data_IF_435714646971
#
_entry.id   IF_435714646971
#
_cell.length_a   1.000
_cell.length_b   1.000
_cell.length_c   1.000
_cell.angle_alpha   90.00
_cell.angle_beta   90.00
_cell.angle_gamma   90.00
#
_symmetry.space_group_name_H-M   'P 1'
#
loop_
_entity.id
_entity.type
_entity.pdbx_description
1 polymer ?
#
# COMPACT_ATOMS: atom_id res chain seq x y z
N UNK A 1 8.65 15.20 -17.40
CA UNK A 1 8.05 14.58 -16.30
C UNK A 1 6.98 14.13 -16.50
N UNK A 2 6.24 12.69 -16.63
CA UNK A 2 4.89 12.29 -16.82
C UNK A 2 4.14 12.73 -15.29
N UNK A 3 3.17 13.27 -15.61
CA UNK A 3 2.49 14.09 -14.46
C UNK A 3 1.59 13.52 -13.82
N UNK A 4 2.35 11.74 -13.32
CA UNK A 4 1.36 11.30 -12.84
C UNK A 4 2.43 10.19 -11.70
N UNK A 5 3.62 10.59 -11.86
CA UNK A 5 4.74 9.86 -11.24
C UNK A 5 5.18 10.99 -10.27
N UNK A 6 5.24 10.30 -8.96
CA UNK A 6 4.68 10.68 -7.22
C UNK A 6 6.59 11.12 -7.15
N UNK A 7 6.64 12.47 -6.47
CA UNK A 7 8.30 12.59 -6.10
C UNK A 7 9.16 11.91 -5.33
N UNK A 8 10.00 12.00 -5.13
CA UNK A 8 10.41 10.69 -3.88
C UNK A 8 10.70 11.43 -2.58
N UNK A 9 9.95 10.27 -1.80
CA UNK A 9 9.76 10.38 -0.70
C UNK A 9 10.71 10.47 0.31
N UNK A 10 10.90 11.14 1.84
CA UNK A 10 11.85 10.46 2.46
C UNK A 10 11.30 9.90 3.76
N UNK A 11 12.08 9.80 4.60
CA UNK A 11 11.81 8.73 5.84
C UNK A 11 11.79 9.77 6.58
N UNK A 12 10.87 9.24 7.63
CA UNK A 12 11.37 10.16 9.14
C UNK A 12 11.64 8.92 10.54
N UNK A 13 11.87 8.80 11.35
CA UNK A 13 12.09 7.46 12.09
C UNK A 13 11.82 6.11 11.87
N UNK A 14 12.67 5.66 10.89
CA UNK A 14 12.69 4.79 10.36
C UNK A 14 11.13 3.93 9.49
N UNK A 15 10.17 4.45 10.07
CA UNK A 15 8.67 3.85 9.84
C UNK A 15 8.10 4.97 9.18
N UNK A 16 8.26 6.51 9.10
CA UNK A 16 7.39 7.28 8.24
C UNK A 16 7.57 7.58 7.25
N UNK A 17 7.24 7.26 5.85
CA UNK A 17 7.80 8.13 4.66
C UNK A 17 6.53 8.64 4.38
N UNK A 18 7.50 10.17 3.82
CA UNK A 18 7.01 11.56 3.59
C UNK A 18 6.77 12.21 1.93
N UNK A 19 5.90 11.69 1.56
CA UNK A 19 5.80 12.00 -0.06
C UNK A 19 5.32 13.43 0.40
N UNK A 20 6.52 15.08 -0.32
CA UNK A 20 5.93 15.81 -0.81
C UNK A 20 4.83 16.21 -1.70
N UNK A 21 4.46 17.43 -2.17
CA UNK A 21 3.71 17.81 -3.32
C UNK A 21 2.58 16.77 -3.58
N UNK A 22 2.23 15.96 -2.91
CA UNK A 22 1.37 14.59 -2.65
C UNK A 22 -0.28 14.72 -1.64
N UNK A 23 -1.02 14.24 -2.45
CA UNK A 23 -1.94 14.24 -1.97
C UNK A 23 -2.88 13.05 -1.60
N UNK A 24 -4.00 12.58 -0.99
CA UNK A 24 -4.80 11.22 -1.03
C UNK A 24 -6.14 11.99 -1.75
N UNK A 25 -6.40 11.08 -2.62
CA UNK A 25 -7.62 11.02 -3.49
C UNK A 25 -9.16 10.96 -2.65
N UNK A 26 -9.88 11.67 -3.30
CA UNK A 26 -10.69 11.37 -2.15
C UNK A 26 -11.04 11.46 -0.78
N UNK A 27 -10.09 13.12 0.07
CA UNK A 27 -10.19 13.04 1.21
C UNK A 27 -10.91 14.83 1.26
N UNK A 28 -11.77 14.49 2.10
CA UNK A 28 -12.83 15.99 2.46
C UNK A 28 -11.86 16.83 3.72
N UNK A 29 -10.63 17.54 2.98
CA UNK A 29 -9.77 18.22 3.56
C UNK A 29 -10.13 19.27 4.26
N UNK A 30 -11.40 19.56 3.73
CA UNK A 30 -12.24 21.04 4.29
C UNK A 30 -12.68 20.99 5.96
N UNK A 31 -13.20 19.84 6.57
CA UNK A 31 -13.83 19.91 7.88
C UNK A 31 -12.95 18.91 8.46
N UNK A 32 -11.72 17.93 8.63
CA UNK A 32 -11.28 17.71 9.63
C UNK A 32 -11.43 16.53 10.36
N UNK A 33 -12.89 16.04 9.70
CA UNK A 33 -13.77 15.35 10.34
C UNK A 33 -13.28 13.90 10.50
N UNK A 34 -12.38 13.50 9.94
CA UNK A 34 -11.90 12.48 9.27
C UNK A 34 -10.38 12.15 10.08
N UNK A 35 -9.89 13.06 11.18
CA UNK A 35 -9.08 13.40 12.05
C UNK A 35 -9.30 12.50 13.40
N UNK A 36 -8.32 12.18 13.96
CA UNK A 36 -8.46 11.44 15.07
C UNK A 36 -9.19 12.08 15.86
N UNK A 37 -8.82 13.43 16.40
CA UNK A 37 -9.27 14.56 17.38
C UNK A 37 -10.45 15.49 16.78
N UNK A 38 -10.61 15.10 15.82
CA UNK A 38 -11.88 15.88 15.07
C UNK A 38 -11.72 17.08 14.68
N UNK A 39 -10.30 17.98 15.05
CA UNK A 39 -9.72 18.72 14.75
C UNK A 39 -8.47 18.97 13.67
N UNK A 40 -8.06 19.85 12.89
CA UNK A 40 -6.82 19.99 12.32
C UNK A 40 -6.48 20.99 12.74
N UNK A 41 -4.96 20.27 13.44
CA UNK A 41 -3.99 21.45 14.07
C UNK A 41 -3.44 22.34 13.21
N UNK A 42 -2.77 23.27 13.78
CA UNK A 42 -1.87 24.88 13.08
C UNK A 42 -0.88 24.57 13.46
N UNK A 43 -0.21 25.64 12.73
CA UNK A 43 1.26 26.02 13.40
C UNK A 43 2.55 25.01 13.63
N UNK A 44 2.20 23.58 13.04
CA UNK A 44 3.17 22.74 13.22
C UNK A 44 3.96 22.27 11.72
N UNK A 45 4.90 22.03 12.11
CA UNK A 45 5.73 21.39 10.80
C UNK A 45 5.32 19.88 10.64
N UNK A 46 5.48 19.72 9.35
CA UNK A 46 5.26 17.78 8.95
C UNK A 46 5.78 16.66 10.46
N UNK A 47 6.94 17.28 10.87
CA UNK A 47 7.43 16.22 11.86
C UNK A 47 6.62 16.64 13.35
N UNK A 48 6.12 17.81 13.73
CA UNK A 48 5.28 17.66 14.86
C UNK A 48 4.51 17.46 14.65
N UNK A 49 3.97 17.03 13.34
CA UNK A 49 2.16 16.69 13.36
C UNK A 49 2.41 15.02 13.22
N UNK A 50 3.42 14.40 12.83
CA UNK A 50 4.02 12.84 12.96
C UNK A 50 4.36 12.78 14.43
N UNK A 51 4.49 13.76 15.12
CA UNK A 51 5.04 13.28 16.62
C UNK A 51 4.07 13.61 17.40
N UNK A 52 3.03 14.40 16.96
CA UNK A 52 1.68 14.53 18.12
C UNK A 52 0.38 13.17 17.20
N UNK A 53 0.84 12.35 16.20
CA UNK A 53 0.08 11.08 15.91
C UNK A 53 0.16 10.03 16.94
N UNK A 54 -0.99 9.69 17.57
CA UNK A 54 -0.57 8.73 18.49
C UNK A 54 -0.72 7.27 17.64
N UNK A 55 -1.01 6.09 18.98
CA UNK A 55 -1.11 4.53 17.95
C UNK A 55 -2.30 4.66 17.16
N UNK A 56 -3.38 5.32 17.14
CA UNK A 56 -4.82 4.99 15.77
C UNK A 56 -4.15 5.82 14.90
N UNK A 57 -2.51 6.49 14.26
CA UNK A 57 -2.65 7.28 13.80
C UNK A 57 -1.77 6.52 12.40
N UNK A 58 -1.86 6.26 11.33
CA UNK A 58 -1.06 5.72 10.61
C UNK A 58 -0.99 6.20 9.33
N UNK A 59 -1.57 7.86 8.93
CA UNK A 59 -1.76 8.52 8.05
C UNK A 59 -2.11 10.17 8.55
N UNK A 60 -1.38 10.85 7.45
CA UNK A 60 -1.68 11.92 7.48
C UNK A 60 -1.40 12.99 6.55
N UNK A 61 -1.89 14.43 6.22
CA UNK A 61 -1.20 15.43 5.42
C UNK A 61 -0.95 16.62 6.44
N UNK A 62 -0.06 17.58 5.80
CA UNK A 62 0.53 18.39 6.54
C UNK A 62 0.58 19.74 5.13
N UNK A 63 -0.28 20.65 5.70
CA UNK A 63 -0.45 21.80 4.26
C UNK A 63 0.08 22.96 4.72
N UNK A 64 1.10 23.99 3.77
CA UNK A 64 1.67 24.83 4.38
C UNK A 64 0.65 26.16 2.92
N UNK A 65 0.25 27.07 3.54
CA UNK A 65 0.10 28.45 2.55
C UNK A 65 1.47 29.24 2.58
N UNK A 66 0.84 29.97 1.82
CA UNK A 66 2.09 31.13 1.17
C UNK A 66 2.05 31.97 2.91
N UNK A 67 1.29 32.15 3.74
CA UNK A 67 0.99 33.32 3.82
C UNK A 67 1.60 32.72 5.90
N UNK A 68 2.60 31.43 5.17
CA UNK A 68 3.24 30.74 6.53
C UNK A 68 2.05 29.81 7.69
N UNK A 69 1.14 29.92 7.22
CA UNK A 69 0.04 29.43 8.17
C UNK A 69 0.46 27.65 7.61
N UNK A 70 -0.14 26.79 9.08
CA UNK A 70 0.09 25.40 8.27
C UNK A 70 -1.30 25.26 9.14
N UNK A 71 -1.68 23.39 8.21
CA UNK A 71 -2.87 22.61 8.77
C UNK A 71 -1.94 21.69 8.57
N UNK A 72 -2.46 20.65 9.86
CA UNK A 72 -1.69 19.22 10.46
C UNK A 72 -3.20 18.76 10.45
N UNK A 73 -3.44 17.31 9.87
CA UNK A 73 -4.17 16.27 9.93
C UNK A 73 -3.70 14.89 10.42
N UNK A 74 -3.60 14.35 10.69
CA UNK A 74 -3.84 12.94 11.81
C UNK A 74 -5.14 12.08 10.93
N UNK A 75 -4.78 10.97 10.23
CA UNK A 75 -6.44 10.67 9.78
C UNK A 75 -5.97 9.27 10.78
N UNK A 76 -7.68 9.08 11.05
CA UNK A 76 -7.99 8.10 11.52
C UNK A 76 -7.74 6.72 10.16
N UNK A 77 -7.36 6.35 11.36
CA UNK A 77 -6.89 4.91 9.62
C UNK A 77 -8.02 3.59 10.00
N UNK A 78 -8.91 3.43 11.03
CA UNK A 78 -9.59 2.54 12.06
C UNK A 78 -10.89 2.85 11.16
N UNK A 79 -11.38 3.73 10.26
CA UNK A 79 -12.71 4.06 9.50
C UNK A 79 -12.36 3.08 8.50
N UNK A 80 -11.78 2.85 8.10
CA UNK A 80 -11.01 1.82 6.74
C UNK A 80 -9.96 1.17 6.61
N UNK A 81 -10.05 -0.05 7.67
CA UNK A 81 -8.76 -0.55 8.26
C UNK A 81 -8.31 -1.76 7.15
N UNK A 82 -9.09 -1.71 6.23
CA UNK A 82 -8.49 -2.24 5.07
C UNK A 82 -7.91 -1.76 3.61
N UNK A 83 -8.20 -0.58 3.94
CA UNK A 83 -8.06 0.61 2.77
C UNK A 83 -6.47 1.15 2.86
N UNK A 84 -5.57 0.11 2.08
CA UNK A 84 -3.55 0.69 2.00
C UNK A 84 -3.91 2.13 1.38
N UNK A 85 -3.63 3.66 2.43
CA UNK A 85 -3.85 4.58 1.50
C UNK A 85 -2.59 5.16 0.49
N UNK A 86 -1.62 4.08 0.52
CA UNK A 86 -0.48 4.14 -0.47
C UNK A 86 -1.28 4.27 -2.41
N UNK A 87 -2.16 3.37 -2.64
CA UNK A 87 -3.07 3.59 -3.83
C UNK A 87 -3.29 4.78 -4.16
N UNK A 88 -3.86 5.21 -3.24
CA UNK A 88 -4.93 6.43 -3.44
C UNK A 88 -3.53 8.03 -3.43
N UNK A 89 -2.51 7.73 -3.34
CA UNK A 89 -1.45 8.89 -3.25
C UNK A 89 -1.55 9.25 -4.84
N UNK A 90 -1.18 10.66 -4.48
CA UNK A 90 -1.89 11.35 -6.04
C UNK A 90 -0.98 12.73 -6.14
N UNK A 91 -0.34 12.88 -7.17
CA UNK A 91 0.59 14.30 -7.38
C UNK A 91 -0.48 15.62 -7.17
N UNK A 92 0.14 16.36 -6.10
CA UNK A 92 -0.70 17.78 -5.88
C UNK A 92 -1.44 18.24 -7.48
N UNK A 93 0.04 17.93 -8.37
CA UNK A 93 -0.76 18.85 -9.60
C UNK A 93 -1.54 18.42 -10.06
N UNK A 94 -2.50 17.38 -9.76
CA UNK A 94 -3.49 16.92 -10.81
C UNK A 94 -4.95 17.83 -10.30
N UNK A 95 -4.66 18.71 -8.79
CA UNK A 95 -5.43 19.29 -8.04
C UNK A 95 -5.64 20.84 -8.08
N UNK A 96 -5.93 21.51 -9.73
CA UNK A 96 -5.72 22.98 -9.72
C UNK A 96 -5.86 23.95 -8.64
N UNK A 97 -6.81 23.91 -7.67
CA UNK A 97 -7.69 24.60 -6.59
C UNK A 97 -5.74 23.77 -5.43
N UNK A 98 -5.10 23.45 -5.75
CA UNK A 98 -4.05 23.31 -4.19
C UNK A 98 -2.85 24.19 -4.91
N UNK A 99 -2.71 24.26 -5.73
CA UNK A 99 -1.64 25.25 -6.58
C UNK A 99 -1.05 26.53 -5.81
N UNK A 100 -1.67 26.83 -4.89
CA UNK A 100 -1.30 28.20 -3.89
C UNK A 100 -0.79 27.46 -2.12
N UNK A 101 -0.27 25.74 -2.46
CA UNK A 101 -0.55 25.36 -1.14
C UNK A 101 1.07 24.60 -1.51
N UNK A 102 1.81 24.46 -0.57
CA UNK A 102 2.67 22.84 -0.34
C UNK A 102 1.75 22.06 0.53
N UNK A 103 1.88 20.72 -0.07
CA UNK A 103 0.71 19.78 0.66
C UNK A 103 2.00 18.74 0.66
N UNK A 104 2.21 17.72 1.70
CA UNK A 104 3.08 16.72 2.45
C UNK A 104 2.07 15.43 3.29
N UNK A 105 2.18 14.13 1.88
CA UNK A 105 1.56 13.23 2.75
C UNK A 105 2.58 12.16 3.47
N UNK A 106 2.20 11.58 4.74
CA UNK A 106 2.96 10.96 5.21
C UNK A 106 1.96 9.96 5.85
N UNK A 107 2.93 8.23 5.89
CA UNK A 107 2.42 7.32 6.19
C UNK A 107 3.26 6.53 6.93
N UNK A 108 2.45 5.66 7.79
CA UNK A 108 3.56 4.80 8.66
C UNK A 108 3.89 3.32 8.13
N UNK A 109 4.88 2.73 7.14
CA UNK A 109 4.85 2.00 6.71
C UNK A 109 5.05 0.67 7.41
N UNK A 110 5.23 0.61 8.62
CA UNK A 110 5.51 -0.35 9.38
C UNK A 110 3.64 -0.64 9.01
N UNK A 111 2.84 0.00 9.18
CA UNK A 111 1.40 -0.40 9.13
C UNK A 111 0.86 -0.71 7.92
N UNK A 112 1.13 0.42 6.43
CA UNK A 112 1.00 0.37 5.74
C UNK A 112 2.29 0.30 4.29
N UNK A 113 2.73 -1.18 4.13
CA UNK A 113 3.97 -1.15 3.69
C UNK A 113 4.10 -0.45 2.16
N UNK A 114 5.27 -0.11 2.05
CA UNK A 114 5.64 0.68 0.79
C UNK A 114 7.03 -0.24 -0.60
N UNK A 115 6.32 -0.59 -0.84
CA UNK A 115 5.03 -0.39 -1.89
C UNK A 115 4.02 -1.62 -1.21
N UNK A 116 2.92 -1.54 -1.82
CA UNK A 116 1.98 -2.59 -1.33
C UNK A 116 2.16 -3.81 -1.93
N UNK A 117 2.13 -4.76 -1.34
CA UNK A 117 2.72 -5.87 -1.66
C UNK A 117 1.40 -7.07 -1.51
N UNK A 118 0.35 -6.37 -2.43
CA UNK A 118 -1.15 -6.77 -2.67
C UNK A 118 -1.12 -6.77 -4.45
N UNK A 119 -0.26 -7.30 -4.99
CA UNK A 119 -0.75 -7.30 -6.32
C UNK A 119 -1.71 -8.53 -6.54
N UNK A 120 -1.10 -9.77 -6.30
CA UNK A 120 -2.15 -10.90 -5.97
C UNK A 120 -3.86 -10.58 -5.55
N UNK A 121 -4.13 -9.34 -4.43
CA UNK A 121 -4.98 -9.49 -4.21
C UNK A 121 -6.41 -8.72 -5.26
N UNK A 122 -7.88 -9.18 -5.19
CA UNK A 122 -9.01 -8.97 -5.77
C UNK A 122 -9.31 -7.73 -4.78
N UNK A 123 -9.54 -6.87 -5.61
CA UNK A 123 -10.18 -5.10 -5.43
C UNK A 123 -11.53 -5.03 -6.04
N UNK A 124 -12.66 -4.22 -5.66
CA UNK A 124 -13.65 -3.72 -6.04
C UNK A 124 -13.47 -3.31 -7.59
N UNK A 125 -13.89 -3.27 -8.34
CA UNK A 125 -13.85 -2.92 -9.66
C UNK A 125 -12.15 -3.44 -10.42
N UNK A 126 -11.71 -4.64 -9.86
CA UNK A 126 -10.64 -5.20 -10.81
C UNK A 126 -12.03 -5.99 -11.63
N UNK A 127 -11.36 -6.13 -13.56
CA UNK A 127 -12.15 -6.60 -14.37
C UNK A 127 -11.01 -8.11 -14.61
N UNK A 128 -12.32 -8.83 -14.09
CA UNK A 128 -11.88 -10.55 -14.08
C UNK A 128 -13.31 -11.39 -14.88
N UNK A 129 -12.76 -12.94 -14.98
CA UNK A 129 -13.83 -13.45 -15.08
C UNK A 129 -13.70 -14.41 -14.29
N UNK A 130 -14.90 -15.39 -14.00
CA UNK A 130 -15.68 -16.26 -13.16
C UNK A 130 -15.39 -17.67 -13.63
N UNK A 131 -14.73 -18.58 -13.38
CA UNK A 131 -14.47 -19.93 -14.30
C UNK A 131 -14.65 -21.05 -13.33
N UNK A 132 -15.94 -22.03 -13.71
CA UNK A 132 -16.13 -23.07 -12.78
C UNK A 132 -14.88 -24.09 -12.91
N UNK A 133 -14.48 -24.23 -11.73
CA UNK A 133 -13.03 -25.15 -11.64
C UNK A 133 -13.26 -26.71 -12.05
N UNK A 134 -14.20 -26.84 -12.32
CA UNK A 134 -14.31 -28.56 -12.25
C UNK A 134 -14.43 -28.61 -13.86
N UNK A 135 -14.80 -27.85 -14.72
CA UNK A 135 -15.16 -28.01 -16.40
C UNK A 135 -14.44 -26.99 -16.89
N UNK A 136 -13.72 -25.91 -16.47
CA UNK A 136 -13.12 -24.55 -16.95
C UNK A 136 -14.22 -24.03 -17.87
N UNK A 137 -15.30 -23.82 -17.71
CA UNK A 137 -16.19 -23.23 -17.88
C UNK A 137 -16.61 -21.54 -17.12
N UNK A 138 -16.97 -20.41 -18.15
CA UNK A 138 -16.69 -19.19 -17.86
C UNK A 138 -18.10 -19.15 -17.47
N UNK A 139 -18.51 -17.96 -15.98
CA UNK A 139 -19.76 -17.26 -16.37
C UNK A 139 -20.26 -16.16 -17.41
N UNK A 140 -21.40 -16.61 -17.99
CA UNK A 140 -21.81 -16.04 -19.24
C UNK A 140 -23.30 -15.48 -19.59
N UNK A 141 -23.38 -14.40 -20.15
CA UNK A 141 -24.63 -13.53 -20.14
C UNK A 141 -25.28 -14.30 -21.59
N UNK A 142 -26.52 -15.19 -21.56
CA UNK A 142 -27.29 -15.57 -22.47
C UNK A 142 -28.09 -14.58 -23.72
N UNK A 143 -27.87 -15.15 -24.66
CA UNK A 143 -28.99 -14.68 -25.63
C UNK A 143 -30.36 -14.51 -25.39
N UNK A 144 -30.57 -15.01 -24.36
CA UNK A 144 -32.38 -15.07 -24.10
C UNK A 144 -32.60 -14.32 -23.11
N UNK A 145 -33.72 -13.84 -22.42
CA UNK A 145 -34.01 -13.59 -20.96
C UNK A 145 -32.95 -13.26 -19.96
N UNK A 146 -32.16 -12.77 -20.48
CA UNK A 146 -30.66 -11.90 -19.88
C UNK A 146 -30.28 -13.11 -18.53
N UNK A 147 -30.42 -14.40 -18.97
CA UNK A 147 -30.09 -15.44 -18.50
C UNK A 147 -28.89 -15.71 -18.01
N UNK A 148 -27.90 -16.24 -16.79
CA UNK A 148 -26.69 -16.19 -16.79
C UNK A 148 -26.68 -18.44 -16.97
N UNK A 149 -25.51 -18.72 -17.63
CA UNK A 149 -24.83 -19.61 -17.94
C UNK A 149 -23.28 -19.60 -17.88
N UNK A 150 -22.90 -21.25 -17.64
CA UNK A 150 -21.34 -21.64 -17.88
C UNK A 150 -21.09 -21.78 -19.62
N UNK A 151 -20.21 -21.31 -19.92
CA UNK A 151 -19.75 -21.17 -21.54
C UNK A 151 -18.15 -21.53 -21.70
N UNK A 152 -17.57 -21.79 -22.58
CA UNK A 152 -16.00 -21.81 -22.77
C UNK A 152 -15.59 -21.03 -22.99
N UNK A 153 -15.74 -19.46 -23.74
CA UNK A 153 -15.05 -19.00 -24.09
C UNK A 153 -15.05 -17.66 -23.06
N UNK A 154 -14.08 -17.17 -22.86
CA UNK A 154 -13.86 -15.72 -21.28
C UNK A 154 -13.57 -14.60 -21.71
N UNK A 155 -14.99 -14.34 -22.71
CA UNK A 155 -14.99 -13.54 -23.19
C UNK A 155 -15.97 -12.10 -22.71
N UNK A 156 -16.43 -12.63 -21.44
CA UNK A 156 -17.36 -12.20 -20.55
C UNK A 156 -16.73 -11.27 -19.38
N UNK A 157 -16.55 -10.00 -19.72
CA UNK A 157 -15.71 -9.69 -18.50
C UNK A 157 -16.87 -9.18 -17.42
N UNK A 158 -16.37 -9.45 -15.83
CA UNK A 158 -17.17 -8.91 -14.95
C UNK A 158 -16.05 -8.16 -13.97
N UNK A 159 -16.77 -7.87 -13.21
CA UNK A 159 -16.40 -6.71 -11.69
C UNK A 159 -17.08 -7.56 -10.41
N UNK A 160 -16.21 -7.40 -9.26
CA UNK A 160 -16.85 -6.81 -8.13
C UNK A 160 -17.26 -5.89 -7.45
N UNK A 161 -18.79 -4.82 -7.29
CA UNK A 161 -18.61 -4.14 -6.86
C UNK A 161 -19.21 -4.23 -5.07
N UNK A 162 -18.72 -3.29 -4.20
CA UNK A 162 -18.98 -3.20 -3.23
C UNK A 162 -20.88 -2.93 -2.79
N UNK A 163 -21.42 -3.65 -2.25
CA UNK A 163 -22.95 -3.50 -1.60
C UNK A 163 -23.44 -2.88 -1.04
N UNK A 164 -22.75 -2.25 0.09
CA UNK A 164 -22.52 -0.61 0.85
C UNK A 164 -21.44 -0.03 0.30
N UNK A 165 -22.24 0.63 -0.47
CA UNK A 165 -21.91 1.98 -1.16
C UNK A 165 -21.39 3.14 -0.35
N UNK A 166 -19.69 2.75 0.30
CA UNK A 166 -18.87 3.57 1.03
C UNK A 166 -18.92 5.34 0.15
N UNK A 167 -18.22 4.66 -1.04
CA UNK A 167 -17.76 6.05 -1.91
C UNK A 167 -17.39 5.37 -3.38
N UNK A 168 -17.99 5.72 -4.55
CA UNK A 168 -17.50 4.90 -5.49
C UNK A 168 -15.57 5.55 -6.38
N UNK A 169 -15.61 6.34 -5.89
CA UNK A 169 -14.02 6.72 -5.87
C UNK A 169 -13.16 6.50 -5.59
N UNK A 170 -13.34 5.53 -3.97
CA UNK A 170 -12.48 4.88 -3.27
C UNK A 170 -12.68 3.41 -3.01
N UNK A 171 -13.29 2.81 -3.73
CA UNK A 171 -14.14 1.50 -4.10
C UNK A 171 -13.09 0.48 -4.86
N UNK A 172 -11.72 1.52 -6.02
CA UNK A 172 -11.10 0.66 -6.44
C UNK A 172 -10.01 0.43 -5.58
N UNK A 173 -9.97 0.73 -4.90
CA UNK A 173 -8.51 0.77 -4.03
C UNK A 173 -9.02 -0.25 -2.13
N UNK A 174 -10.41 -0.12 -2.81
CA UNK A 174 -10.38 -1.55 -1.25
C UNK A 174 -10.58 -2.90 -1.70
N UNK A 175 -9.70 -3.81 -0.97
CA UNK A 175 -9.80 -5.17 -1.28
C UNK A 175 -10.98 -5.91 -0.93
N UNK A 176 -11.18 -7.27 -1.59
CA UNK A 176 -12.69 -8.08 -1.61
C UNK A 176 -12.42 -8.84 -0.24
N UNK A 177 -12.98 -9.13 0.73
CA UNK A 177 -12.91 -10.31 1.64
C UNK A 177 -13.75 -10.93 1.39
N UNK A 178 -13.66 -12.21 1.84
CA UNK A 178 -14.79 -13.54 2.00
C UNK A 178 -15.45 -12.87 3.03
N UNK A 179 -17.03 -13.35 2.62
CA UNK A 179 -18.04 -12.93 3.57
C UNK A 179 -18.64 -11.73 3.85
N UNK A 180 -17.72 -10.50 2.82
CA UNK A 180 -18.17 -9.79 2.39
C UNK A 180 -18.97 -9.49 1.77
N UNK A 181 -20.63 -8.53 1.56
CA UNK A 181 -21.58 -8.82 0.99
C UNK A 181 -21.00 -7.91 -0.06
N UNK A 182 -20.39 -8.47 -1.86
CA UNK A 182 -20.77 -7.89 -2.63
C UNK A 182 -22.10 -8.03 -3.84
N UNK A 183 -22.27 -7.04 -4.84
CA UNK A 183 -22.35 -7.65 -6.05
C UNK A 183 -21.45 -7.74 -6.99
N UNK A 184 -22.27 -8.60 -8.15
CA UNK A 184 -21.68 -8.93 -9.39
C UNK A 184 -21.93 -8.14 -10.39
N UNK A 185 -21.21 -7.71 -11.49
CA UNK A 185 -21.74 -6.55 -12.44
C UNK A 185 -20.56 -6.54 -13.75
N UNK A 186 -21.56 -6.22 -14.98
CA UNK A 186 -20.67 -6.44 -16.29
C UNK A 186 -20.30 -5.00 -16.29
N UNK A 187 -18.94 -4.54 -16.23
CA UNK A 187 -18.22 -3.22 -16.40
C UNK A 187 -18.78 -2.36 -16.94
N UNK A 188 -18.84 -0.97 -16.46
CA UNK A 188 -19.06 0.15 -17.47
C UNK A 188 -20.71 -0.03 -18.16
N UNK A 189 -21.48 -1.07 -17.32
CA UNK A 189 -22.70 -1.33 -17.98
C UNK A 189 -23.72 -1.21 -16.37
N UNK A 190 -25.22 -1.19 -16.59
CA UNK A 190 -26.41 -1.22 -15.52
C UNK A 190 -26.66 -2.24 -14.76
N UNK A 191 -26.00 -3.29 -15.63
CA UNK A 191 -26.22 -4.98 -15.40
C UNK A 191 -25.23 -5.27 -14.61
N UNK A 192 -26.65 -5.81 -13.44
CA UNK A 192 -26.14 -6.47 -12.04
C UNK A 192 -26.82 -7.92 -11.80
N UNK A 193 -26.00 -9.23 -11.78
CA UNK A 193 -26.21 -10.51 -11.42
C UNK A 193 -27.04 -10.34 -10.35
N UNK A 194 -28.59 -10.74 -10.78
CA UNK A 194 -29.57 -10.85 -10.10
C UNK A 194 -30.56 -12.55 -9.68
N UNK A 195 -30.71 -12.90 -8.65
CA UNK A 195 -31.70 -14.18 -8.60
C UNK A 195 -32.99 -13.90 -8.48
N UNK A 196 -33.83 -14.49 -9.69
CA UNK A 196 -35.40 -14.37 -9.80
C UNK A 196 -36.21 -15.47 -8.67
N UNK A 197 -36.95 -15.11 -9.07
CA UNK A 197 -38.37 -15.69 -7.96
C UNK A 197 -38.30 -17.45 -8.41
N UNK A 198 -37.87 -17.93 -9.29
CA UNK A 198 -37.58 -19.35 -9.51
C UNK A 198 -36.08 -19.98 -9.14
N UNK A 199 -35.73 -18.85 -8.68
CA UNK A 199 -34.06 -19.38 -7.80
C UNK A 199 -33.03 -18.81 -9.09
N UNK A 200 -33.53 -18.79 -10.75
CA UNK A 200 -32.32 -19.06 -11.40
C UNK A 200 -31.59 -17.59 -11.13
N UNK A 201 -30.49 -17.62 -11.54
CA UNK A 201 -29.35 -16.18 -11.98
C UNK A 201 -29.90 -15.68 -13.27
N UNK A 202 -29.87 -14.16 -13.10
CA UNK A 202 -30.41 -13.26 -14.46
C UNK A 202 -29.18 -11.61 -14.12
N UNK A 203 -29.00 -11.51 -15.42
CA UNK A 203 -28.43 -9.86 -15.57
C UNK A 203 -29.56 -9.29 -15.48
N UNK A 204 -29.87 -8.39 -14.24
CA UNK A 204 -30.84 -7.45 -14.16
C UNK A 204 -30.51 -5.67 -14.53
N UNK A 205 -31.39 -5.30 -15.26
CA UNK A 205 -30.20 -3.87 -15.51
C UNK A 205 -31.13 -2.91 -14.40
N UNK A 206 -30.06 -2.48 -13.13
CA UNK A 206 -30.98 -1.36 -12.46
C UNK A 206 -30.14 0.13 -12.87
N UNK A 207 -31.31 0.74 -12.10
CA UNK A 207 -31.00 2.26 -12.48
C UNK A 207 -30.34 3.17 -11.24
N UNK A 208 -29.98 2.22 -9.89
CA UNK A 208 -29.21 3.00 -9.10
C UNK A 208 -28.75 1.40 -8.36
N UNK A 209 -27.64 1.56 -7.77
CA UNK A 209 -27.08 0.87 -7.32
C UNK A 209 -27.51 0.86 -5.91
N UNK A 210 -28.93 0.20 -5.28
CA UNK A 210 -29.54 -0.33 -4.04
C UNK A 210 -28.93 -1.39 -4.08
N UNK A 211 -28.40 -1.62 -2.30
CA UNK A 211 -28.26 -2.81 -2.03
C UNK A 211 -29.90 -3.91 -1.84
N UNK A 212 -29.92 -4.61 -2.53
CA UNK A 212 -31.12 -5.43 -2.55
C UNK A 212 -30.90 -7.11 -2.48
N UNK A 213 -31.55 -7.57 -1.85
CA UNK A 213 -31.42 -9.04 -1.35
C UNK A 213 -31.02 -9.39 -2.63
N UNK A 214 -31.66 -9.27 -3.63
CA UNK A 214 -31.81 -10.44 -5.07
C UNK A 214 -30.75 -10.34 -5.60
N UNK A 215 -29.97 -8.54 -5.17
CA UNK A 215 -28.53 -8.94 -6.14
C UNK A 215 -27.22 -8.74 -5.05
N UNK A 216 -27.46 -9.22 -3.83
CA UNK A 216 -25.87 -9.17 -3.08
C UNK A 216 -26.09 -11.14 -2.88
N UNK A 217 -24.24 -10.72 -2.64
CA UNK A 217 -23.84 -12.43 -2.53
C UNK A 217 -22.65 -12.12 -2.01
N UNK A 218 -22.31 -13.16 -1.53
CA UNK A 218 -20.83 -13.28 -0.39
C UNK A 218 -20.17 -14.42 -1.41
N UNK A 219 -18.39 -14.19 -0.98
CA UNK A 219 -17.58 -15.58 -1.53
C UNK A 219 -17.21 -15.95 -0.28
N UNK A 220 -17.27 -17.73 -0.18
CA UNK A 220 -16.88 -18.39 0.67
C UNK A 220 -15.75 -18.74 0.29
N UNK A 221 -14.29 -19.39 1.54
CA UNK A 221 -13.22 -19.54 1.00
C UNK A 221 -13.39 -21.70 0.84
N UNK A 222 -12.70 -21.95 -0.51
CA UNK A 222 -12.29 -23.17 0.13
C UNK A 222 -11.13 -23.29 -0.47
N UNK A 223 -10.27 -22.70 -1.09
CA UNK A 223 -8.89 -22.61 -0.35
C UNK A 223 -8.55 -23.24 0.88
N UNK A 224 -7.46 -24.15 1.13
CA UNK A 224 -7.25 -24.52 2.28
C UNK A 224 -6.38 -23.39 3.04
N UNK A 225 -6.52 -23.19 4.54
CA UNK A 225 -6.02 -22.35 5.08
C UNK A 225 -6.61 -20.48 5.15
N UNK A 226 -7.42 -20.24 3.86
CA UNK A 226 -8.49 -19.39 4.08
C UNK A 226 -9.73 -19.40 4.83
N UNK A 227 -9.90 -18.14 5.58
CA UNK A 227 -11.05 -17.82 6.37
C UNK A 227 -12.03 -16.60 5.83
N UNK A 228 -13.36 -16.18 6.47
CA UNK A 228 -14.06 -15.62 6.41
C UNK A 228 -13.24 -14.21 7.35
N UNK A 229 -13.27 -13.23 6.57
CA UNK A 229 -12.68 -12.03 6.83
C UNK A 229 -11.17 -11.50 5.93
N UNK A 230 -10.99 -12.62 5.51
CA UNK A 230 -9.31 -12.98 4.49
C UNK A 230 -9.57 -12.30 2.92
N UNK A 231 -7.88 -11.93 2.69
CA UNK A 231 -8.51 -11.32 1.30
C UNK A 231 -8.63 -12.49 0.16
N UNK A 232 -9.46 -12.03 -0.67
CA UNK A 232 -9.34 -12.89 -2.00
C UNK A 232 -8.34 -12.39 -2.78
N UNK A 233 -8.05 -13.31 -3.69
CA UNK A 233 -6.75 -13.63 -4.47
C UNK A 233 -7.21 -14.30 -5.42
N UNK A 234 -6.23 -14.18 -6.90
CA UNK A 234 -6.49 -14.62 -7.94
C UNK A 234 -6.48 -16.02 -7.73
N UNK A 235 -5.64 -16.45 -7.03
CA UNK A 235 -5.23 -17.94 -6.71
C UNK A 235 -6.38 -18.85 -5.91
N UNK A 236 -7.46 -18.02 -5.69
CA UNK A 236 -7.63 -18.84 -4.65
C UNK A 236 -9.31 -19.63 -5.88
N UNK A 237 -9.40 -20.89 -4.70
CA UNK A 237 -10.87 -21.50 -5.17
C UNK A 237 -11.97 -21.20 -4.22
N UNK A 238 -13.27 -20.81 -4.63
CA UNK A 238 -14.20 -20.42 -3.55
C UNK A 238 -15.91 -20.54 -4.11
N UNK A 239 -16.38 -20.52 -3.15
CA UNK A 239 -17.72 -20.74 -3.56
C UNK A 239 -18.78 -19.18 -3.48
N UNK A 240 -19.88 -19.36 -4.20
CA UNK A 240 -21.14 -17.82 -4.16
C UNK A 240 -21.82 -18.61 -3.40
N UNK A 241 -21.99 -17.61 -2.21
CA UNK A 241 -23.63 -18.18 -1.76
C UNK A 241 -24.27 -16.49 -1.93
N UNK A 242 -25.80 -16.67 -1.43
CA UNK A 242 -26.35 -15.87 -1.41
C UNK A 242 -26.46 -15.28 -0.38
N UNK A 243 -27.13 -14.03 -0.21
CA UNK A 243 -27.12 -13.09 1.22
C UNK A 243 -27.74 -14.22 2.01
N UNK A 244 -28.39 -14.90 1.99
CA UNK A 244 -29.46 -15.39 3.04
C UNK A 244 -28.19 -16.63 4.05
N UNK A 245 -26.99 -16.97 3.26
CA UNK A 245 -25.81 -17.77 3.66
C UNK A 245 -26.16 -19.12 3.71
N UNK A 246 -28.01 -19.84 2.93
CA UNK A 246 -27.78 -21.02 2.89
C UNK A 246 -28.03 -21.41 1.33
N UNK A 247 -28.06 -20.79 0.62
CA UNK A 247 -28.40 -20.96 -0.88
C UNK A 247 -27.26 -20.15 -1.57
N UNK A 248 -26.79 -21.74 -2.34
CA UNK A 248 -25.35 -21.71 -3.07
C UNK A 248 -25.52 -21.24 -4.75
N UNK A 249 -24.38 -20.66 -5.31
CA UNK A 249 -24.64 -20.32 -6.97
C UNK A 249 -24.54 -21.98 -7.14
N UNK A 250 -24.96 -22.74 -8.38
CA UNK A 250 -24.70 -24.42 -8.42
C UNK A 250 -25.24 -23.95 -10.19
N UNK A 251 -25.14 -24.79 -11.05
CA UNK A 251 -25.29 -25.27 -12.09
C UNK A 251 -26.67 -26.33 -12.31
N UNK A 252 -27.61 -25.96 -12.76
CA UNK A 252 -28.47 -27.33 -13.29
C UNK A 252 -29.01 -26.96 -14.92
N UNK A 253 -28.77 -28.00 -15.82
CA UNK A 253 -28.24 -27.63 -17.48
C UNK A 253 -27.77 -26.82 -17.95
N UNK A 254 -26.58 -26.10 -17.69
CA UNK A 254 -25.73 -25.64 -17.62
C UNK A 254 -26.03 -23.92 -17.34
N UNK A 255 -27.72 -23.76 -16.74
CA UNK A 255 -27.72 -22.37 -16.54
C UNK A 255 -27.77 -22.46 -14.89
N UNK A 256 -27.11 -21.25 -14.43
CA UNK A 256 -26.61 -20.67 -13.43
C UNK A 256 -27.82 -21.19 -12.07
N UNK A 257 -28.06 -21.61 -11.45
CA UNK A 257 -29.27 -21.19 -10.41
C UNK A 257 -28.55 -21.47 -8.90
N UNK A 258 -29.62 -21.08 -7.94
CA UNK A 258 -29.40 -21.16 -6.51
C UNK A 258 -29.91 -22.39 -6.19
N UNK A 259 -28.62 -23.38 -5.47
CA UNK A 259 -28.89 -24.55 -4.74
C UNK A 259 -29.02 -24.59 -3.53
N UNK A 260 -29.42 -25.99 -2.73
CA UNK A 260 -29.40 -26.08 -0.91
C UNK A 260 -28.47 -27.32 -0.75
N UNK A 261 -28.32 -27.92 -1.77
CA UNK A 261 -27.82 -29.14 -2.01
C UNK A 261 -26.48 -29.06 -1.90
N UNK A 262 -24.88 -29.49 -1.59
CA UNK A 262 -23.61 -29.22 -1.62
C UNK A 262 -23.48 -29.36 -2.38
N UNK A 263 -24.12 -31.01 -2.89
CA UNK A 263 -23.97 -31.74 -3.77
C UNK A 263 -23.39 -31.15 -5.39
N UNK A 264 -24.32 -30.02 -5.34
CA UNK A 264 -24.64 -28.98 -7.14
C UNK A 264 -23.95 -27.95 -6.65
N UNK A 265 -23.18 -27.54 -5.57
CA UNK A 265 -22.35 -26.37 -5.63
C UNK A 265 -21.53 -26.11 -6.52
N UNK A 266 -21.25 -25.47 -7.43
CA UNK A 266 -20.08 -24.96 -7.93
C UNK A 266 -19.24 -24.27 -7.49
N UNK A 267 -17.54 -24.68 -7.27
CA UNK A 267 -16.06 -23.90 -7.33
C UNK A 267 -15.88 -23.41 -8.13
N UNK A 268 -15.56 -22.06 -7.60
CA UNK A 268 -15.20 -20.90 -8.93
C UNK A 268 -13.76 -20.66 -8.41
N UNK A 269 -13.00 -20.03 -9.42
CA UNK A 269 -11.99 -19.86 -9.51
C UNK A 269 -12.21 -18.27 -10.45
N UNK A 270 -10.90 -17.21 -9.92
CA UNK A 270 -11.30 -16.29 -10.62
C UNK A 270 -10.04 -15.82 -11.99
N UNK A 271 -10.23 -15.87 -13.04
CA UNK A 271 -9.07 -15.24 -13.95
C UNK A 271 -9.11 -13.61 -14.11
N UNK A 272 -7.69 -12.86 -14.12
CA UNK A 272 -7.51 -11.56 -13.73
C UNK A 272 -7.28 -11.30 -15.19
N UNK A 273 -8.00 -9.81 -15.27
CA UNK A 273 -7.59 -9.44 -16.64
C UNK A 273 -7.00 -7.81 -16.03
N UNK A 274 -6.08 -7.88 -14.97
CA UNK A 274 -5.60 -6.81 -14.32
C UNK A 274 -4.07 -6.58 -14.71
N UNK A 275 -3.60 -5.70 -15.03
CA UNK A 275 -1.89 -5.68 -15.19
C UNK A 275 -1.37 -5.22 -14.25
N UNK A 276 -0.33 -6.40 -13.62
CA UNK A 276 0.45 -5.77 -12.69
C UNK A 276 1.77 -4.97 -13.29
N UNK A 277 2.46 -3.95 -12.62
CA UNK A 277 3.86 -3.30 -12.98
C UNK A 277 4.98 -3.28 -12.23
N UNK A 278 6.19 -3.54 -12.54
CA UNK A 278 7.21 -3.60 -12.08
C UNK A 278 8.36 -2.44 -12.68
N UNK A 279 9.59 -2.92 -11.81
CA UNK A 279 10.74 -1.68 -12.28
C UNK A 279 11.82 -2.48 -12.91
N UNK A 280 11.66 -1.87 -14.80
CA UNK A 280 13.27 -2.71 -15.11
C UNK A 280 14.16 -1.61 -15.30
N UNK A 281 15.32 -1.96 -14.44
CA UNK A 281 15.86 -0.77 -14.26
C UNK A 281 15.16 0.25 -14.25
N UNK A 282 15.33 1.68 -14.95
CA UNK A 282 14.72 3.28 -14.19
C UNK A 282 13.33 3.12 -14.93
N UNK A 283 12.71 2.06 -15.41
CA UNK A 283 11.23 2.16 -16.02
C UNK A 283 10.64 0.98 -15.55
N UNK A 284 9.51 1.62 -15.53
CA UNK A 284 8.05 1.09 -15.15
C UNK A 284 7.49 0.11 -15.86
N UNK A 285 7.20 -1.13 -16.07
CA UNK A 285 6.98 -1.96 -17.36
C UNK A 285 5.99 -2.58 -16.86
N UNK A 286 5.05 -3.11 -17.72
CA UNK A 286 3.60 -3.87 -17.26
C UNK A 286 3.74 -5.24 -17.15
N UNK A 287 3.42 -6.22 -16.53
CA UNK A 287 3.37 -7.84 -16.87
C UNK A 287 2.03 -8.77 -16.80
N UNK A 288 1.25 -9.19 -17.19
CA UNK A 288 0.24 -9.88 -16.82
C UNK A 288 0.25 -10.79 -15.54
N UNK A 289 -1.05 -10.67 -14.89
CA UNK A 289 -0.89 -11.37 -13.45
C UNK A 289 -0.41 -12.82 -13.57
N UNK A 290 -1.22 -13.45 -14.71
CA UNK A 290 -0.69 -15.18 -14.92
C UNK A 290 1.12 -15.05 -15.18
N UNK A 291 1.51 -14.14 -15.48
CA UNK A 291 2.80 -14.60 -15.93
C UNK A 291 4.43 -14.10 -14.64
N UNK A 292 3.38 -13.81 -13.61
CA UNK A 292 4.14 -13.54 -12.14
C UNK A 292 4.45 -14.83 -11.22
N UNK A 293 5.39 -14.64 -10.69
CA UNK A 293 5.55 -15.73 -9.26
C UNK A 293 4.28 -15.18 -8.23
N UNK A 294 3.27 -15.80 -7.81
CA UNK A 294 2.57 -15.51 -6.59
C UNK A 294 3.15 -16.10 -5.26
N UNK A 295 2.68 -15.24 -4.39
CA UNK A 295 3.23 -16.40 -3.03
C UNK A 295 2.35 -15.09 -2.53
N UNK A 296 0.95 -16.13 -1.65
CA UNK A 296 -0.15 -15.12 -1.24
C UNK A 296 -0.66 -13.89 -1.47
N UNK A 297 -0.38 -12.32 -0.92
CA UNK A 297 -0.44 -11.55 -1.57
C UNK A 297 -0.10 -10.74 -2.22
N UNK A 298 1.28 -11.22 -2.53
CA UNK A 298 2.33 -10.67 -3.29
C UNK A 298 2.64 -11.49 -4.70
N UNK A 299 3.02 -10.31 -4.94
CA UNK A 299 3.15 -10.97 -6.61
C UNK A 299 4.88 -10.75 -7.28
N UNK A 300 5.84 -11.22 -7.62
CA UNK A 300 7.20 -10.96 -8.34
C UNK A 300 6.67 -11.59 -9.69
N UNK A 301 8.08 -10.64 -10.24
CA UNK A 301 8.35 -10.85 -11.73
C UNK A 301 10.04 -10.79 -11.89
N UNK A 302 10.34 -11.18 -12.66
CA UNK A 302 12.41 -11.45 -12.54
C UNK A 302 12.63 -11.05 -11.21
N UNK A 303 12.25 -11.67 -10.49
CA UNK A 303 12.90 -11.66 -9.08
C UNK A 303 12.50 -10.53 -8.02
N UNK A 304 11.52 -9.20 -9.10
CA UNK A 304 11.27 -8.14 -8.68
C UNK A 304 9.86 -7.84 -8.01
N UNK A 305 9.71 -7.40 -6.90
CA UNK A 305 8.33 -6.91 -6.43
C UNK A 305 7.20 -6.44 -7.72
N UNK A 306 5.64 -6.96 -7.44
CA UNK A 306 4.81 -6.38 -8.36
C UNK A 306 3.76 -5.68 -7.85
N UNK A 307 3.79 -4.09 -8.61
CA UNK A 307 2.42 -3.59 -7.98
C UNK A 307 1.71 -3.39 -8.97
N UNK A 308 0.81 -2.60 -8.30
CA UNK A 308 -0.64 -2.16 -8.99
C UNK A 308 -0.72 -0.78 -10.07
N UNK A 309 0.13 0.47 -9.18
CA UNK A 309 0.38 1.54 -10.25
C UNK A 309 1.09 1.33 -11.06
N UNK A 310 0.64 1.93 -12.41
CA UNK A 310 1.26 2.25 -13.76
C UNK A 310 2.40 3.00 -13.68
N UNK A 311 2.78 3.70 -12.94
CA UNK A 311 3.98 3.90 -12.75
C UNK A 311 4.90 3.88 -11.63
N UNK A 312 4.36 2.46 -11.21
CA UNK A 312 4.85 2.13 -9.78
C UNK A 312 5.26 3.24 -8.73
N UNK A 313 4.29 3.77 -8.46
CA UNK A 313 4.42 5.37 -7.52
C UNK A 313 6.22 6.33 -7.95
N UNK A 314 6.25 6.16 -8.82
CA UNK A 314 7.94 6.50 -9.32
C UNK A 314 8.94 6.24 -8.95
N UNK A 315 8.63 4.58 -8.19
CA UNK A 315 9.96 4.17 -7.67
C UNK A 315 10.77 3.86 -8.26
N UNK A 316 10.76 3.71 -9.59
CA UNK A 316 11.87 3.13 -10.37
C UNK A 316 12.93 3.88 -11.24
N UNK A 317 12.72 5.43 -10.39
CA UNK A 317 13.50 6.60 -10.93
C UNK A 317 14.65 6.96 -9.92
N UNK A 318 14.34 6.54 -8.52
CA UNK A 318 15.44 6.46 -7.65
C UNK A 318 16.11 5.24 -6.73
N UNK A 319 15.60 4.07 -7.51
CA UNK A 319 15.79 3.03 -6.94
C UNK A 319 17.15 2.75 -7.17
N UNK A 320 17.99 1.58 -6.27
CA UNK A 320 19.08 1.53 -6.07
C UNK A 320 19.49 0.26 -8.14
N UNK A 321 19.73 0.69 -8.85
CA UNK A 321 20.10 -0.22 -9.82
C UNK A 321 21.03 -1.70 -9.01
N UNK A 322 20.01 -3.13 -9.21
CA UNK A 322 20.63 -4.08 -8.75
C UNK A 322 20.16 -4.55 -7.59
N UNK A 323 18.99 -3.38 -7.23
CA UNK A 323 18.10 -3.88 -5.66
C UNK A 323 16.36 -4.45 -6.19
N UNK A 324 16.50 -5.44 -5.73
CA UNK A 324 14.99 -6.08 -6.13
C UNK A 324 13.62 -5.35 -5.12
N UNK A 325 14.46 -4.40 -4.44
CA UNK A 325 12.77 -3.63 -3.32
C UNK A 325 12.73 -2.38 -4.26
N UNK A 326 11.59 -1.90 -3.80
CA UNK A 326 10.94 -1.25 -4.22
C UNK A 326 10.92 -0.22 -3.28
N UNK A 327 11.50 -0.49 -1.99
CA UNK A 327 11.15 0.53 -0.88
C UNK A 327 12.06 1.16 -1.59
N UNK A 328 12.10 2.96 -1.15
CA UNK A 328 12.77 3.91 -1.29
C UNK A 328 14.28 3.95 -0.31
N UNK A 329 15.48 4.12 -0.61
CA UNK A 329 16.57 4.04 0.56
C UNK A 329 15.94 5.39 0.83
N UNK A 330 16.58 4.54 2.19
CA UNK A 330 16.12 5.80 3.60
C UNK A 330 16.99 6.76 3.11
N UNK A 331 16.86 8.36 3.28
CA UNK A 331 17.56 8.93 3.25
C UNK A 331 17.87 9.32 4.63
N UNK A 332 18.73 8.24 5.01
CA UNK A 332 19.80 8.83 6.33
C UNK A 332 19.89 10.08 5.50
N UNK A 333 19.52 11.11 6.25
CA UNK A 333 20.46 12.58 6.20
C UNK A 333 21.91 12.11 6.22
N UNK A 334 22.68 12.65 5.16
CA UNK A 334 24.39 12.71 5.04
C UNK A 334 24.43 13.40 6.37
N UNK A 335 24.96 12.10 7.39
CA UNK A 335 25.21 12.02 8.83
C UNK A 335 26.69 12.64 8.67
N UNK A 336 27.11 13.52 7.77
CA UNK A 336 28.23 14.49 7.86
C UNK A 336 28.37 15.01 8.54
N UNK A 337 27.73 15.51 9.42
CA UNK A 337 27.94 16.49 11.07
C UNK A 337 27.93 14.75 11.92
N UNK A 338 27.61 13.76 11.86
CA UNK A 338 27.98 13.01 12.88
C UNK A 338 29.61 12.44 12.87
N UNK A 339 29.40 12.39 11.43
CA UNK A 339 31.18 11.82 10.99
C UNK A 339 31.85 13.05 11.38
N UNK A 340 31.59 14.41 11.02
CA UNK A 340 32.75 15.73 11.59
C UNK A 340 32.78 15.39 12.93
N UNK A 341 31.82 15.38 13.67
CA UNK A 341 32.14 15.18 15.52
C UNK A 341 32.85 14.30 15.90
N UNK A 342 33.37 13.10 15.05
CA UNK A 342 33.74 12.08 15.63
C UNK A 342 35.45 11.72 14.68
N UNK A 343 35.60 12.77 13.63
CA UNK A 343 36.72 12.94 13.32
C UNK A 343 37.08 14.14 14.01
N UNK A 344 36.28 14.97 14.49
CA UNK A 344 37.06 16.41 15.81
C UNK A 344 37.15 15.47 16.83
N UNK A 345 36.75 14.86 16.89
CA UNK A 345 37.23 14.09 18.36
C UNK A 345 38.42 13.22 18.86
N UNK A 346 38.22 12.60 17.22
CA UNK A 346 39.54 11.75 17.49
C UNK A 346 41.07 12.44 17.09
N UNK A 347 40.60 13.99 16.48
CA UNK A 347 41.72 14.85 16.48
C UNK A 347 42.04 15.57 17.20
N UNK A 348 41.27 15.90 18.39
CA UNK A 348 41.34 16.32 19.71
C UNK A 348 41.75 15.46 20.63
N UNK A 349 41.69 14.15 20.54
CA UNK A 349 42.19 13.36 21.42
C UNK A 349 43.80 13.18 21.24
N UNK A 350 44.26 13.05 19.77
CA UNK A 350 45.49 12.91 19.09
C UNK A 350 46.76 13.92 19.68
N UNK A 351 45.79 15.11 19.36
CA UNK A 351 46.40 16.24 20.20
C UNK A 351 46.58 16.69 21.63
N UNK A 352 45.66 16.00 22.39
CA UNK A 352 45.76 15.94 23.75
C UNK A 352 47.09 14.80 23.82
N UNK A 353 46.92 13.49 23.43
CA UNK A 353 47.89 12.67 23.55
C UNK A 353 49.68 13.19 23.44
N UNK A 354 49.71 14.25 22.25
CA UNK A 354 50.86 14.83 22.30
C UNK A 354 51.23 16.03 23.12
N UNK A 355 50.32 16.70 23.77
CA UNK A 355 50.74 17.55 24.62
C UNK A 355 51.18 16.72 26.46
N UNK A 356 50.08 15.70 26.62
CA UNK A 356 50.92 14.81 27.49
C UNK A 356 52.09 14.29 27.33
N UNK A 357 52.69 14.04 26.25
CA UNK A 357 54.10 13.27 25.45
C UNK A 357 54.63 14.28 26.02
N UNK A 358 54.67 15.49 25.27
CA UNK A 358 55.57 16.75 25.68
C UNK A 358 55.53 17.10 26.76
N UNK A 359 54.88 17.15 28.10
CA UNK A 359 54.33 17.19 29.20
C UNK A 359 55.56 16.47 30.02
N UNK A 360 55.64 15.39 29.82
CA UNK A 360 56.19 14.43 30.44
C UNK A 360 57.80 14.01 29.56
N UNK A 361 58.15 13.96 28.93
CA UNK A 361 59.46 14.49 28.14
C UNK A 361 60.50 15.73 29.06
N UNK A 362 59.37 16.91 29.16
CA UNK A 362 60.10 18.30 29.88
C UNK A 362 60.01 17.63 31.40
N UNK A 363 59.23 17.20 32.01
CA UNK A 363 59.49 16.58 33.41
C UNK A 363 60.52 15.45 33.74
N UNK A 364 60.64 14.93 32.91
CA UNK A 364 61.70 13.56 32.88
C UNK A 364 63.20 15.00 32.38
N UNK A 365 63.58 15.50 31.52
CA UNK A 365 64.16 16.56 31.40
C UNK A 365 64.95 17.05 32.69
N UNK A 366 63.79 18.42 33.17
CA UNK A 366 63.92 18.75 34.62
C UNK A 366 64.48 17.65 35.70
N UNK A 367 64.27 15.89 35.42
CA UNK A 367 64.91 15.68 36.58
C UNK A 367 66.18 15.30 36.60
N UNK A 368 66.82 14.92 35.11
CA UNK A 368 68.20 14.77 34.66
C UNK A 368 69.11 16.12 35.15
N UNK A 369 68.88 17.53 35.74
CA UNK A 369 69.50 18.78 36.22
C UNK A 369 69.73 18.51 37.51
N UNK A 370 68.72 17.27 38.38
CA UNK A 370 69.34 17.39 39.89
C UNK A 370 70.47 16.47 39.94
N UNK A 371 70.62 15.91 39.22
CA UNK A 371 72.01 14.55 39.42
C UNK A 371 73.16 15.06 38.81
N UNK A 372 73.76 16.49 38.43
CA UNK A 372 75.08 16.87 38.81
C UNK A 372 75.73 16.43 39.74
N UNK A 373 76.76 15.52 39.82
CA UNK A 373 77.29 15.15 40.95
C UNK A 373 78.52 15.86 41.62
N UNK A 374 78.25 16.38 43.33
CA UNK A 374 79.65 17.47 43.28
C UNK A 374 80.87 17.77 42.80
N UNK A 375 81.36 18.76 42.58
CA UNK A 375 82.78 18.81 42.13
C UNK A 375 84.12 18.06 43.17
N UNK A 376 84.70 17.41 43.06
CA UNK A 376 85.66 16.62 44.06
C UNK A 376 86.59 18.24 43.87
N UNK A 377 86.97 18.17 45.76
CA UNK A 377 87.76 19.24 45.96
C UNK A 377 89.03 18.39 46.15
N UNK A 378 89.81 18.53 45.15
CA UNK A 378 91.32 18.10 45.40
C UNK A 378 92.35 19.03 46.53
N UNK A 379 92.29 18.61 47.33
CA UNK A 379 93.42 18.57 48.42
C UNK A 379 94.80 18.85 47.81
N UNK A 380 95.77 19.57 48.17
CA UNK A 380 96.79 19.64 47.58
C UNK A 380 97.75 19.64 48.80
N UNK A 381 99.34 18.68 49.15
CA UNK A 381 100.31 19.17 49.61
C UNK A 381 101.35 19.77 48.98
#
# INVERSE_FOLDING_TARGET
MNSSDLPKPWQYKNKWVIWPETVLDAIYISNCKDTIKGICETRKSVKDCIDNCDLSCALGYHIEFENGKTISACIRTDIYPYLNPIHRLKRKELYPELSNVKISTFINTDIFPFPPEEANVVFFKDILNISDVENGSFVKAGNQQNSVYLGKDSNHNLQFLQAIIISEQIAKYIPVHYGSPIQISTPETSLLLSVTHENKLSWKSISRLIYTKETTFKLLPLTPAKKIGDDVTYGDIFSITYDDGRSFVGVDQDQLTLVTDKKLLCKFSLNSKMTGYYCDGRECKPVDIKDMEISGKMGRYKGVTVGRDPNCWGVCKYLKLGTNSMMPLSSTEPSSKRSYIVILSMIFLFILSIIIILFVMKSRLSFFDVLSPPPCFAYAF
#
